data_IF_915018785870
#
_entry.id   IF_915018785870
#
_cell.length_a   1.000
_cell.length_b   1.000
_cell.length_c   1.000
_cell.angle_alpha   90.00
_cell.angle_beta   90.00
_cell.angle_gamma   90.00
#
_symmetry.space_group_name_H-M   'P 1'
#
loop_
_entity.id
_entity.type
_entity.pdbx_description
1 polymer ?
#
# COMPACT_ATOMS: atom_id res chain seq x y z
N UNK A 1 -21.67 -20.34 15.90
CA UNK A 1 -20.73 -20.68 15.27
C UNK A 1 -20.43 -22.32 14.86
N UNK A 2 -20.64 -22.41 13.50
CA UNK A 2 -20.36 -23.49 13.21
C UNK A 2 -18.67 -23.93 13.81
N UNK A 3 -19.23 -25.63 14.58
CA UNK A 3 -17.87 -26.57 15.44
C UNK A 3 -17.27 -27.17 14.43
N UNK A 4 -16.08 -26.08 13.54
CA UNK A 4 -15.44 -26.86 12.78
C UNK A 4 -14.54 -26.91 12.97
N UNK A 5 -13.47 -27.71 12.79
CA UNK A 5 -11.67 -27.62 13.33
C UNK A 5 -11.13 -27.01 12.35
N UNK A 6 -9.97 -26.27 12.23
CA UNK A 6 -9.64 -25.10 11.54
C UNK A 6 -8.30 -25.36 11.63
N UNK A 7 -7.39 -25.64 10.04
CA UNK A 7 -6.03 -25.62 10.35
C UNK A 7 -5.65 -24.41 10.03
N UNK A 8 -4.32 -24.31 10.35
CA UNK A 8 -3.81 -22.77 10.42
C UNK A 8 -2.73 -23.05 8.91
N UNK A 9 -2.90 -22.54 7.92
CA UNK A 9 -1.59 -22.48 7.35
C UNK A 9 -0.33 -21.44 7.92
N UNK A 10 0.54 -21.52 8.16
CA UNK A 10 1.11 -21.33 9.20
C UNK A 10 2.63 -20.45 8.78
N UNK A 11 3.04 -20.88 7.61
CA UNK A 11 4.13 -20.09 6.65
C UNK A 11 3.08 -18.97 5.55
N UNK A 12 4.20 -17.71 5.31
CA UNK A 12 3.86 -17.40 4.10
C UNK A 12 4.91 -16.72 3.57
N UNK A 13 4.54 -16.73 2.23
CA UNK A 13 5.92 -16.56 1.09
C UNK A 13 5.75 -15.46 0.19
N UNK A 14 5.14 -13.97 0.88
CA UNK A 14 4.62 -13.03 0.11
C UNK A 14 6.26 -11.68 0.78
N UNK A 15 5.43 -11.56 2.40
CA UNK A 15 5.81 -10.23 2.82
C UNK A 15 7.27 -10.01 2.94
N UNK A 16 8.26 -9.10 2.93
CA UNK A 16 9.57 -9.06 3.66
C UNK A 16 9.31 -9.22 5.21
N UNK A 17 10.02 -10.13 6.22
CA UNK A 17 9.68 -9.82 7.81
C UNK A 17 9.24 -8.76 8.16
N UNK A 18 9.93 -7.52 8.12
CA UNK A 18 9.41 -6.23 8.79
C UNK A 18 8.22 -6.18 8.38
N UNK A 19 7.65 -6.25 7.38
CA UNK A 19 6.35 -6.33 7.36
C UNK A 19 5.46 -7.21 8.00
N UNK A 20 5.38 -8.47 7.43
CA UNK A 20 4.86 -9.39 8.27
C UNK A 20 4.78 -9.27 9.94
N UNK A 21 5.53 -9.18 10.26
CA UNK A 21 5.63 -8.73 12.32
C UNK A 21 4.24 -8.41 12.67
N UNK A 22 3.90 -7.13 11.77
CA UNK A 22 2.55 -6.21 12.76
C UNK A 22 1.09 -7.23 12.62
N UNK A 23 0.81 -8.10 11.45
CA UNK A 23 -0.40 -8.61 10.99
C UNK A 23 -0.14 -9.95 11.46
N UNK A 24 1.11 -10.90 12.00
CA UNK A 24 1.15 -11.56 12.44
C UNK A 24 0.66 -11.70 14.33
N UNK A 25 1.78 -10.59 14.68
CA UNK A 25 1.37 -10.69 16.19
C UNK A 25 -0.03 -9.73 16.66
N UNK A 26 -0.65 -8.86 15.43
CA UNK A 26 -1.76 -8.37 15.82
C UNK A 26 -2.94 -9.53 15.86
N UNK A 27 -3.29 -9.95 14.70
CA UNK A 27 -3.79 -11.30 14.13
C UNK A 27 -3.95 -12.73 14.16
N UNK A 28 -2.60 -13.28 14.40
CA UNK A 28 -2.12 -14.80 14.32
C UNK A 28 -1.65 -15.14 15.42
N UNK A 29 -1.31 -14.42 16.66
CA UNK A 29 -0.53 -14.59 17.99
C UNK A 29 0.36 -15.25 17.77
N UNK A 30 1.27 -14.47 16.77
CA UNK A 30 2.84 -15.19 16.02
C UNK A 30 2.94 -16.63 15.88
N UNK A 31 1.85 -16.84 15.36
CA UNK A 31 1.60 -18.26 14.60
C UNK A 31 2.07 -18.36 13.28
N UNK A 32 2.36 -17.37 12.40
CA UNK A 32 2.83 -17.41 11.14
C UNK A 32 4.40 -16.90 11.36
N UNK A 33 4.77 -18.27 10.57
CA UNK A 33 6.43 -17.87 9.88
C UNK A 33 6.51 -17.47 8.40
N UNK A 34 7.89 -16.77 8.13
CA UNK A 34 8.32 -16.89 7.34
C UNK A 34 9.24 -17.90 6.44
N UNK A 35 8.25 -17.67 4.87
CA UNK A 35 8.70 -18.72 3.97
C UNK A 35 10.88 -18.23 3.37
N UNK A 36 11.09 -19.30 3.52
CA UNK A 36 12.81 -19.33 2.73
C UNK A 36 12.77 -18.38 2.30
N UNK A 37 11.73 -18.11 0.93
CA UNK A 37 12.00 -17.16 -0.27
C UNK A 37 11.99 -15.70 0.47
N UNK A 38 11.40 -15.08 1.44
CA UNK A 38 11.36 -14.22 1.51
C UNK A 38 12.47 -13.56 2.61
N UNK A 39 12.98 -14.90 3.06
CA UNK A 39 14.64 -14.38 4.04
C UNK A 39 15.34 -14.13 2.85
N UNK A 40 15.47 -14.37 1.92
CA UNK A 40 16.54 -14.89 0.52
C UNK A 40 16.50 -12.50 -0.08
N UNK A 41 17.82 -12.45 0.01
CA UNK A 41 17.89 -10.72 -0.64
C UNK A 41 17.97 -10.72 -2.00
N UNK A 42 17.64 -11.95 -2.78
CA UNK A 42 16.63 -12.10 -4.07
C UNK A 42 15.66 -11.53 -4.47
N UNK A 43 14.95 -12.32 -3.09
CA UNK A 43 13.43 -12.30 -3.15
C UNK A 43 13.24 -10.61 -2.91
N UNK A 44 13.49 -10.11 -1.79
CA UNK A 44 12.91 -8.82 -1.39
C UNK A 44 14.44 -8.06 -2.62
N UNK A 45 14.11 -7.29 -3.73
CA UNK A 45 14.80 -6.64 -4.27
C UNK A 45 14.69 -5.15 -3.81
N UNK A 46 16.34 -4.66 -4.09
CA UNK A 46 16.85 -3.51 -3.48
C UNK A 46 16.44 -2.06 -3.59
N UNK A 47 15.57 -2.08 -2.82
CA UNK A 47 14.74 -0.52 -2.23
C UNK A 47 15.79 0.23 -1.44
N UNK A 48 16.96 0.33 -1.41
CA UNK A 48 17.74 0.95 -0.59
C UNK A 48 17.69 2.41 -1.37
N UNK A 49 17.78 2.47 -2.56
CA UNK A 49 17.43 4.37 -3.51
C UNK A 49 16.36 4.65 -3.17
N UNK A 50 15.50 4.19 -2.15
CA UNK A 50 13.97 4.45 -1.90
C UNK A 50 14.33 5.42 -0.69
N UNK A 51 13.90 6.66 -0.39
CA UNK A 51 14.03 7.62 0.61
C UNK A 51 13.34 6.95 2.17
N UNK A 52 12.63 5.72 1.89
CA UNK A 52 11.91 5.16 3.16
C UNK A 52 12.25 3.71 3.02
N UNK A 53 12.36 3.05 4.41
CA UNK A 53 12.38 1.97 4.26
C UNK A 53 11.33 0.62 3.70
N UNK A 54 11.51 -0.66 4.50
CA UNK A 54 10.05 -1.60 3.78
C UNK A 54 8.78 -1.79 4.32
N UNK A 55 9.16 -0.99 5.71
CA UNK A 55 7.59 -0.56 6.11
C UNK A 55 7.85 1.04 7.01
N UNK A 56 7.26 2.10 6.19
CA UNK A 56 7.28 3.46 7.28
C UNK A 56 6.06 3.88 7.16
N UNK A 57 5.34 4.81 8.23
CA UNK A 57 4.05 5.44 8.34
C UNK A 57 4.78 7.30 8.00
N UNK A 58 3.87 7.92 7.05
CA UNK A 58 3.97 9.22 7.08
C UNK A 58 2.81 10.19 7.67
N UNK A 59 3.11 10.60 8.75
CA UNK A 59 2.32 11.23 9.60
C UNK A 59 1.62 12.39 8.74
N UNK A 60 0.71 12.87 8.02
CA UNK A 60 0.32 13.58 7.64
C UNK A 60 -0.44 15.17 8.34
N UNK A 61 0.48 15.37 9.12
CA UNK A 61 -0.55 16.32 10.25
C UNK A 61 -1.20 17.76 9.20
N UNK A 62 -1.40 18.04 8.19
CA UNK A 62 -1.82 18.82 7.94
C UNK A 62 -3.44 18.76 7.23
N UNK A 63 -3.40 17.38 6.88
CA UNK A 63 -4.45 16.83 6.04
C UNK A 63 -5.65 17.04 6.92
N UNK A 64 -7.02 17.02 5.70
CA UNK A 64 -8.14 17.57 6.54
C UNK A 64 -9.30 16.66 5.08
N UNK A 65 -9.69 15.78 6.01
CA UNK A 65 -11.17 15.21 5.47
C UNK A 65 -12.11 15.98 5.33
N UNK A 66 -12.61 15.82 3.82
CA UNK A 66 -14.04 16.39 3.10
C UNK A 66 -14.49 15.10 2.69
N UNK A 67 -15.80 15.68 2.37
CA UNK A 67 -16.83 14.72 1.69
C UNK A 67 -16.38 15.27 0.27
N UNK A 68 -17.07 14.60 -0.90
CA UNK A 68 -16.97 14.63 -2.30
C UNK A 68 -18.21 15.19 -2.08
N UNK A 69 -18.89 16.39 -2.49
CA UNK A 69 -20.50 17.31 -2.92
C UNK A 69 -21.46 16.40 -1.60
N UNK A 70 -22.63 16.02 -2.35
CA UNK A 70 -23.55 15.25 -1.85
C UNK A 70 -23.46 14.14 -0.98
N UNK A 71 -22.21 13.12 -1.48
CA UNK A 71 -21.85 12.08 -1.07
C UNK A 71 -21.43 12.40 0.69
N UNK A 72 -21.46 10.79 0.68
CA UNK A 72 -20.94 9.86 2.39
C UNK A 72 -19.35 9.51 1.98
N UNK A 73 -18.57 9.64 1.08
CA UNK A 73 -17.49 9.20 0.68
C UNK A 73 -16.51 10.64 1.04
N UNK A 74 -15.45 10.10 2.28
CA UNK A 74 -14.26 11.55 2.42
C UNK A 74 -13.09 11.00 1.75
N UNK A 75 -12.67 11.88 1.61
CA UNK A 75 -11.31 12.27 0.67
C UNK A 75 -10.49 13.21 1.65
N UNK A 76 -9.47 13.11 1.68
CA UNK A 76 -8.08 13.82 2.16
C UNK A 76 -7.00 14.56 0.84
N UNK A 77 -7.29 15.90 0.21
CA UNK A 77 -6.59 15.93 -0.62
C UNK A 77 -4.94 16.45 -0.68
N UNK A 78 -4.63 16.77 0.54
CA UNK A 78 -3.21 16.65 1.61
C UNK A 78 -2.62 14.84 1.29
N UNK A 79 -2.94 13.88 1.84
CA UNK A 79 -2.97 12.80 1.39
C UNK A 79 -2.99 12.30 -0.10
N UNK A 80 -3.57 12.99 -1.08
CA UNK A 80 -3.76 12.49 -2.08
C UNK A 80 -2.07 13.43 -3.17
N UNK A 81 -1.66 14.35 -2.61
CA UNK A 81 -0.56 15.34 -2.99
C UNK A 81 0.60 14.41 -2.49
N UNK A 82 0.57 13.74 -1.23
CA UNK A 82 1.80 13.14 -0.29
C UNK A 82 1.81 11.77 -1.41
N UNK A 83 1.11 11.17 -1.72
CA UNK A 83 1.00 10.04 -2.59
C UNK A 83 1.11 10.00 -4.16
N UNK A 84 1.09 10.93 -4.56
CA UNK A 84 1.57 11.67 -5.77
C UNK A 84 2.84 11.81 -5.64
N UNK A 85 3.20 12.47 -4.54
CA UNK A 85 5.06 12.63 -4.71
C UNK A 85 5.69 11.57 -4.55
N UNK A 86 4.94 10.51 -3.31
CA UNK A 86 5.88 9.47 -3.49
C UNK A 86 5.62 8.51 -4.63
N UNK A 87 5.05 8.38 -5.08
CA UNK A 87 5.07 8.03 -6.80
C UNK A 87 5.79 8.33 -7.26
N UNK A 88 6.28 9.57 -7.71
CA UNK A 88 7.15 10.38 -8.71
C UNK A 88 8.36 10.02 -7.79
N UNK A 89 8.46 10.19 -6.58
CA UNK A 89 9.84 9.87 -6.06
C UNK A 89 10.37 8.57 -6.41
N UNK A 90 9.67 7.66 -6.15
CA UNK A 90 9.70 6.16 -6.34
C UNK A 90 10.31 6.09 -7.90
N UNK A 91 9.26 6.43 -8.89
CA UNK A 91 9.44 6.87 -10.24
C UNK A 91 10.72 7.30 -10.60
N UNK A 92 11.90 8.48 -10.45
CA UNK A 92 12.56 8.98 -10.20
C UNK A 92 14.07 7.89 -9.39
N UNK A 93 13.49 6.94 -8.67
CA UNK A 93 14.45 5.82 -8.38
C UNK A 93 14.50 4.81 -9.42
N UNK A 94 13.40 4.22 -9.46
CA UNK A 94 13.32 3.36 -10.68
C UNK A 94 13.73 3.46 -12.00
N UNK A 95 13.77 4.71 -12.27
CA UNK A 95 14.51 5.05 -14.01
C UNK A 95 16.25 4.86 -13.42
N UNK A 96 16.93 4.44 -12.56
CA UNK A 96 17.96 4.01 -12.31
C UNK A 96 18.31 2.59 -12.44
N UNK A 97 17.38 2.05 -12.40
CA UNK A 97 17.31 0.39 -12.24
C UNK A 97 17.11 -0.02 -13.34
N UNK A 98 15.94 0.72 -14.04
CA UNK A 98 15.00 -0.08 -15.14
C UNK A 98 14.49 -1.34 -14.72
N UNK A 99 14.29 -1.71 -13.55
CA UNK A 99 13.79 -3.59 -13.17
C UNK A 99 12.35 -3.16 -12.89
N UNK A 100 11.42 -4.29 -13.45
CA UNK A 100 10.04 -4.26 -13.35
C UNK A 100 9.40 -3.66 -12.00
N UNK A 101 8.88 -3.30 -11.78
CA UNK A 101 8.16 -2.47 -10.28
C UNK A 101 6.88 -2.04 -10.87
N UNK A 102 5.94 -3.04 -9.44
CA UNK A 102 4.59 -2.85 -9.39
C UNK A 102 4.30 -1.93 -8.03
N UNK A 103 3.46 -1.07 -8.43
CA UNK A 103 2.77 -0.07 -7.04
C UNK A 103 1.24 -0.14 -6.84
N UNK A 104 0.94 -0.63 -5.86
CA UNK A 104 -0.34 -0.22 -5.40
C UNK A 104 -0.60 0.45 -4.87
N UNK A 105 -1.56 1.43 -5.21
CA UNK A 105 -2.05 2.44 -4.01
C UNK A 105 -3.38 2.08 -3.58
N UNK A 106 -3.51 2.15 -2.23
CA UNK A 106 -4.59 1.00 -1.68
C UNK A 106 -5.47 2.50 -0.78
N UNK A 107 -6.97 2.35 -0.57
CA UNK A 107 -7.73 3.31 0.09
C UNK A 107 -9.23 2.56 0.41
N UNK A 108 -9.69 2.62 1.58
CA UNK A 108 -10.81 2.55 1.91
C UNK A 108 -11.91 3.17 1.59
N UNK A 109 -11.86 4.65 0.71
CA UNK A 109 -12.74 5.65 0.73
C UNK A 109 -12.99 5.45 -0.64
N UNK A 110 -14.10 5.35 -1.36
CA UNK A 110 -13.88 5.62 -2.84
C UNK A 110 -13.64 6.87 -3.74
N UNK A 111 -14.16 7.92 -2.22
CA UNK A 111 -13.64 9.55 -2.77
C UNK A 111 -12.36 9.47 -3.31
N UNK A 112 -11.37 8.91 -2.27
CA UNK A 112 -9.93 9.10 -2.04
C UNK A 112 -9.55 8.16 -3.55
N UNK A 113 -9.67 6.86 -4.03
CA UNK A 113 -9.10 6.23 -4.71
C UNK A 113 -9.67 7.07 -6.45
N UNK A 114 -10.73 7.55 -6.59
CA UNK A 114 -11.02 8.46 -7.50
C UNK A 114 -10.52 9.91 -7.67
N UNK A 115 -10.49 10.67 -6.62
CA UNK A 115 -9.32 11.38 -6.05
C UNK A 115 -7.77 10.93 -6.70
N UNK A 116 -7.34 10.50 -6.61
CA UNK A 116 -6.21 9.64 -7.04
C UNK A 116 -6.06 9.49 -7.95
N UNK A 117 -6.77 8.30 -8.72
CA UNK A 117 -6.90 8.55 -10.13
C UNK A 117 -6.81 9.72 -10.97
N UNK A 118 -7.66 10.45 -10.94
CA UNK A 118 -8.01 11.53 -11.44
C UNK A 118 -6.77 12.59 -11.48
N UNK A 119 -5.84 12.67 -10.48
CA UNK A 119 -4.56 13.42 -10.61
C UNK A 119 -3.59 13.02 -11.25
N UNK A 120 -3.65 11.05 -10.29
CA UNK A 120 -2.77 10.70 -11.34
C UNK A 120 -2.16 10.87 -12.97
N UNK A 121 -3.88 10.95 -13.17
CA UNK A 121 -4.06 10.66 -15.07
C UNK A 121 -3.54 9.37 -15.54
N UNK A 122 -3.05 9.55 -16.91
CA UNK A 122 -2.25 8.27 -17.50
C UNK A 122 -0.60 8.54 -17.36
N UNK A 123 -0.09 9.26 -16.74
CA UNK A 123 1.12 10.10 -16.26
C UNK A 123 2.39 8.82 -16.32
N UNK A 124 1.87 7.58 -16.39
CA UNK A 124 3.32 6.72 -16.16
C UNK A 124 2.89 5.20 -17.12
N UNK A 125 1.36 5.61 -17.84
CA UNK A 125 0.55 4.22 -18.66
C UNK A 125 1.34 4.14 -19.61
N UNK A 126 2.33 4.92 -20.29
CA UNK A 126 3.39 4.38 -21.32
C UNK A 126 4.64 4.60 -20.83
N UNK A 127 5.27 4.37 -19.51
CA UNK A 127 6.27 3.35 -19.31
C UNK A 127 6.42 2.04 -18.67
N UNK A 128 7.16 1.44 -19.91
CA UNK A 128 7.58 0.09 -19.63
C UNK A 128 8.02 0.06 -18.50
N UNK A 129 7.32 -1.34 -17.78
CA UNK A 129 8.21 -1.80 -16.73
C UNK A 129 7.93 -0.68 -15.03
N UNK A 130 6.97 0.01 -15.63
CA UNK A 130 6.42 0.65 -14.12
C UNK A 130 4.88 0.85 -14.19
N UNK A 131 4.10 -0.11 -13.27
CA UNK A 131 2.88 -0.06 -13.09
C UNK A 131 2.08 0.57 -11.93
N UNK A 132 1.17 1.63 -11.90
CA UNK A 132 0.46 2.18 -10.81
C UNK A 132 -0.67 1.60 -10.68
N UNK A 133 -0.98 0.89 -10.07
CA UNK A 133 -2.56 0.55 -9.45
C UNK A 133 -3.63 1.42 -8.40
N UNK A 134 -4.52 2.00 -9.05
CA UNK A 134 -4.99 2.84 -7.99
C UNK A 134 -6.57 1.77 -7.49
N UNK A 135 -6.71 1.24 -6.45
CA UNK A 135 -7.92 0.93 -6.20
C UNK A 135 -8.41 0.59 -4.20
N UNK A 136 -9.64 0.13 -4.16
CA UNK A 136 -10.50 0.73 -2.69
C UNK A 136 -9.71 -0.94 -1.98
N UNK A 137 -9.82 -1.13 -1.03
CA UNK A 137 -9.14 -2.49 -0.25
C UNK A 137 -9.87 -3.93 -0.57
N UNK A 138 -10.98 -3.89 -0.95
CA UNK A 138 -11.91 -4.75 -1.16
C UNK A 138 -11.16 -4.77 -3.21
N UNK A 139 -11.00 -4.19 -3.71
CA UNK A 139 -10.37 -4.23 -4.78
C UNK A 139 -8.73 -4.60 -5.10
N UNK A 140 -8.28 -4.66 -4.27
CA UNK A 140 -7.50 -5.27 -4.03
C UNK A 140 -7.40 -6.73 -3.44
N UNK A 141 -8.08 -7.39 -3.19
CA UNK A 141 -8.01 -9.01 -2.34
C UNK A 141 -8.05 -9.65 -3.27
N UNK A 142 -6.63 -10.33 -2.40
CA UNK A 142 -5.94 -11.35 -3.57
C UNK A 142 -4.90 -11.11 -4.62
N UNK A 143 -4.67 -9.45 -4.69
CA UNK A 143 -3.78 -8.82 -5.44
C UNK A 143 -2.36 -8.94 -4.47
N UNK A 144 -1.28 -8.67 -5.24
CA UNK A 144 0.18 -8.22 -4.68
C UNK A 144 0.69 -6.91 -4.78
N UNK A 145 1.47 -6.22 -5.06
CA UNK A 145 2.48 -5.43 -5.72
C UNK A 145 3.79 -5.44 -5.11
N UNK A 146 5.09 -4.77 -5.64
CA UNK A 146 5.85 -4.61 -5.23
C UNK A 146 6.23 -3.44 -3.95
N UNK A 147 5.45 -2.68 -4.36
CA UNK A 147 5.36 -1.28 -3.49
C UNK A 147 3.79 -1.41 -3.14
N UNK A 148 2.95 -1.23 -1.73
CA UNK A 148 1.91 -0.63 -1.28
C UNK A 148 2.14 0.62 -0.84
N UNK A 149 0.78 1.37 -1.21
CA UNK A 149 0.94 3.24 -0.51
C UNK A 149 -0.48 2.97 0.06
N UNK A 150 -0.71 2.87 1.41
CA UNK A 150 -2.41 2.90 2.31
C UNK A 150 -1.99 4.30 2.40
N UNK A 151 -3.44 4.78 1.43
CA UNK A 151 -4.20 6.02 2.20
C UNK A 151 -5.35 6.18 2.97
N UNK A 152 -4.94 6.29 4.40
CA UNK A 152 -5.74 5.95 5.19
C UNK A 152 -7.14 7.10 5.31
N UNK A 153 -6.95 8.54 4.74
CA UNK A 153 -8.14 9.83 4.61
C UNK A 153 -7.99 10.03 5.65
N UNK A 154 -8.78 9.42 6.85
CA UNK A 154 -9.34 9.78 8.33
C UNK A 154 -8.35 10.54 9.06
N UNK A 155 -8.57 11.82 9.26
CA UNK A 155 -7.61 13.04 10.35
C UNK A 155 -8.73 13.63 11.05
N UNK A 156 -9.60 12.69 11.79
CA UNK A 156 -10.45 13.68 13.41
C UNK A 156 -9.95 12.77 14.34
N UNK A 157 -10.24 13.55 15.63
CA UNK A 157 -9.84 13.13 17.16
C UNK A 157 -10.74 11.81 17.57
N UNK A 158 -11.53 11.17 16.81
CA UNK A 158 -12.43 10.23 16.81
C UNK A 158 -11.95 8.68 16.29
N UNK A 159 -11.35 8.43 15.48
CA UNK A 159 -10.75 8.04 14.57
C UNK A 159 -11.63 6.70 13.48
N UNK A 160 -12.73 7.09 13.62
CA UNK A 160 -14.32 6.79 13.05
C UNK A 160 -15.24 8.13 12.17
#
# INVERSE_FOLDING_TARGET
>A
MLKFDKHLLNIQYRMNPCISLFPNAQFYERKILDGSNVLSPSYNKDYTCLPFGSYTFINVTDGREDKEGKGNSHRNMVEVAVVLHLIHTIFKSWKRTDQGLSIGVVSPYKAQVDAIKSRLGKKYDTCDGFHVRVKSVDGFQGEEDDIIILSTVRSNGRGV
#
